data_IF_899201952899
#
_entry.id   IF_899201952899
#
_cell.length_a   1.000
_cell.length_b   1.000
_cell.length_c   1.000
_cell.angle_alpha   90.00
_cell.angle_beta   90.00
_cell.angle_gamma   90.00
#
_symmetry.space_group_name_H-M   'P 1'
#
loop_
_entity.id
_entity.type
_entity.pdbx_description
1 polymer ?
#
# COMPACT_ATOMS: atom_id res chain seq x y z
N UNK A 1 -36.96 33.51 17.73
CA UNK A 1 -35.57 33.86 17.11
C UNK A 1 -34.35 33.03 17.81
N UNK A 2 -34.60 32.38 19.07
CA UNK A 2 -33.25 31.89 19.74
C UNK A 2 -32.69 30.22 19.27
N UNK A 3 -34.03 29.59 18.36
CA UNK A 3 -33.65 28.03 18.07
C UNK A 3 -33.29 28.34 16.82
N UNK A 4 -33.02 29.05 15.90
CA UNK A 4 -32.21 29.07 14.62
C UNK A 4 -31.08 29.42 15.14
N UNK A 5 -30.92 30.33 16.01
CA UNK A 5 -29.31 30.96 15.68
C UNK A 5 -28.58 29.55 16.99
N UNK A 6 -29.15 28.42 17.60
CA UNK A 6 -28.83 27.23 18.04
C UNK A 6 -28.13 26.02 16.84
N UNK A 7 -29.20 26.25 15.85
CA UNK A 7 -28.77 25.22 14.86
C UNK A 7 -28.04 25.64 14.04
N UNK A 8 -27.76 26.71 13.88
CA UNK A 8 -26.80 27.19 12.82
C UNK A 8 -25.44 27.37 14.08
N UNK A 9 -25.32 27.32 14.87
CA UNK A 9 -23.70 27.41 15.70
C UNK A 9 -23.70 25.23 15.96
N UNK A 10 -24.58 24.85 15.99
CA UNK A 10 -24.52 23.56 15.79
C UNK A 10 -23.81 22.59 14.04
N UNK A 11 -24.12 23.60 13.29
CA UNK A 11 -23.75 23.11 11.78
C UNK A 11 -22.33 23.60 11.82
N UNK A 12 -21.86 25.13 12.43
CA UNK A 12 -20.58 25.16 12.28
C UNK A 12 -19.62 24.56 12.81
N UNK A 13 -19.91 24.36 14.19
CA UNK A 13 -18.77 23.09 15.25
C UNK A 13 -18.88 21.62 14.63
N UNK A 14 -20.12 21.11 13.76
CA UNK A 14 -19.91 20.30 13.36
C UNK A 14 -19.06 19.90 11.57
N UNK A 15 -18.83 21.37 11.28
CA UNK A 15 -18.14 21.54 9.55
C UNK A 15 -16.98 21.66 10.28
N UNK A 16 -16.59 22.77 11.39
CA UNK A 16 -15.13 22.72 11.70
C UNK A 16 -14.48 20.78 12.49
N UNK A 17 -15.41 20.18 12.68
CA UNK A 17 -14.84 18.73 13.52
C UNK A 17 -14.77 18.24 11.90
N UNK A 18 -15.75 17.79 11.07
CA UNK A 18 -15.33 17.30 9.89
C UNK A 18 -14.55 18.01 8.77
N UNK A 19 -13.75 19.34 8.81
CA UNK A 19 -13.11 19.37 8.40
C UNK A 19 -11.59 18.99 9.12
N UNK A 20 -11.24 19.12 10.44
CA UNK A 20 -10.55 18.55 11.63
C UNK A 20 -10.55 17.09 10.76
N UNK A 21 -11.61 16.54 10.76
CA UNK A 21 -11.60 14.99 10.41
C UNK A 21 -10.93 14.41 9.45
N UNK A 22 -10.83 15.56 8.39
CA UNK A 22 -10.52 15.45 6.68
C UNK A 22 -9.30 15.65 6.70
N UNK A 23 -8.83 16.61 7.43
CA UNK A 23 -7.53 16.65 8.25
C UNK A 23 -6.47 16.08 7.82
N UNK A 24 -6.94 15.69 9.34
CA UNK A 24 -5.82 14.10 9.92
C UNK A 24 -6.25 13.43 9.05
N UNK A 25 -7.04 12.72 8.31
CA UNK A 25 -7.23 11.48 7.30
C UNK A 25 -6.00 12.02 6.37
N UNK A 26 -6.38 13.36 5.70
CA UNK A 26 -5.44 13.84 4.43
C UNK A 26 -3.83 13.97 4.80
N UNK A 27 -4.01 14.23 6.44
CA UNK A 27 -2.38 14.18 6.49
C UNK A 27 -1.93 13.04 6.86
N UNK A 28 -2.80 11.99 7.36
CA UNK A 28 -1.98 10.44 7.56
C UNK A 28 -2.32 9.84 6.03
N UNK A 29 -2.41 10.49 4.67
CA UNK A 29 -2.60 10.03 3.65
C UNK A 29 -1.49 10.86 2.75
N UNK A 30 -0.96 11.29 3.05
CA UNK A 30 0.40 11.89 2.36
C UNK A 30 1.29 10.92 1.57
N UNK A 31 0.65 9.86 0.71
CA UNK A 31 1.68 8.92 -0.49
C UNK A 31 0.71 9.06 -1.37
N UNK A 32 1.25 9.66 -2.57
CA UNK A 32 0.76 9.41 -3.67
C UNK A 32 -0.05 9.29 -4.41
N UNK A 33 -1.58 9.69 -4.37
CA UNK A 33 -3.13 9.04 -5.50
C UNK A 33 -2.86 7.19 -5.07
N UNK A 34 -3.92 6.97 -5.01
CA UNK A 34 -4.38 5.39 -4.80
C UNK A 34 -4.93 5.43 -6.33
N UNK A 35 -3.42 5.02 -6.71
CA UNK A 35 -4.09 4.18 -7.70
C UNK A 35 -4.17 2.50 -7.43
N UNK A 36 -5.53 1.83 -7.12
CA UNK A 36 -6.07 0.34 -6.52
C UNK A 36 -5.24 -0.14 -6.55
N UNK A 37 -4.07 -0.25 -5.51
CA UNK A 37 -2.80 -1.64 -6.08
C UNK A 37 -3.19 -2.93 -4.93
N UNK A 38 -3.44 -4.03 -5.06
CA UNK A 38 -3.51 -5.31 -4.66
C UNK A 38 -1.84 -5.92 -4.23
N UNK A 39 -1.89 -6.02 -2.96
CA UNK A 39 -0.43 -5.92 -2.00
C UNK A 39 -1.29 -7.36 -1.92
N UNK A 40 0.32 -8.50 -2.15
CA UNK A 40 0.72 -9.53 -1.52
C UNK A 40 1.85 -10.02 -0.71
N UNK A 41 2.14 -10.36 0.48
CA UNK A 41 3.24 -10.79 0.85
C UNK A 41 4.01 -11.91 0.23
N UNK A 42 5.10 -12.52 0.33
CA UNK A 42 5.78 -13.54 -0.24
C UNK A 42 7.16 -13.42 0.68
N UNK A 43 7.28 -15.33 0.67
CA UNK A 43 8.56 -15.27 1.74
C UNK A 43 9.56 -15.10 0.66
N UNK A 44 11.06 -15.05 0.33
CA UNK A 44 11.57 -15.22 -0.82
C UNK A 44 12.30 -16.18 -0.35
N UNK A 45 12.33 -17.87 -1.38
CA UNK A 45 12.36 -19.10 -1.58
C UNK A 45 13.88 -19.26 -2.02
N UNK A 46 13.72 -18.37 -2.81
CA UNK A 46 15.50 -18.83 -4.02
C UNK A 46 15.73 -17.60 -4.94
N UNK A 47 16.77 -17.68 -4.81
CA UNK A 47 17.26 -16.23 -5.64
C UNK A 47 18.78 -16.67 -6.21
N UNK A 48 18.50 -16.46 -7.67
CA UNK A 48 19.13 -16.81 -9.21
C UNK A 48 19.88 -15.74 -9.40
N UNK A 49 20.87 -15.91 -10.49
CA UNK A 49 21.78 -14.40 -10.88
C UNK A 49 20.43 -14.02 -12.22
N UNK A 50 19.16 -14.13 -12.42
CA UNK A 50 18.12 -14.27 -12.95
C UNK A 50 17.46 -12.85 -11.94
N UNK A 51 17.20 -13.59 -10.39
CA UNK A 51 15.84 -12.81 -10.26
C UNK A 51 15.95 -13.18 -8.97
N UNK A 52 14.62 -13.16 -7.98
CA UNK A 52 14.18 -13.92 -6.74
C UNK A 52 12.94 -14.80 -7.18
N UNK A 53 12.64 -16.06 -6.59
CA UNK A 53 11.67 -16.47 -6.48
C UNK A 53 11.11 -16.59 -4.79
N UNK A 54 9.56 -16.10 -4.77
CA UNK A 54 8.79 -16.00 -3.64
C UNK A 54 7.73 -16.51 -3.13
N UNK A 55 7.46 -17.64 -2.62
CA UNK A 55 6.17 -18.36 -1.83
C UNK A 55 5.56 -17.29 -0.96
N UNK A 56 4.09 -17.31 -1.72
CA UNK A 56 3.14 -16.75 -0.52
C UNK A 56 2.84 -17.51 0.43
N UNK A 57 2.53 -16.43 1.87
CA UNK A 57 2.23 -17.20 2.95
C UNK A 57 0.56 -17.88 3.06
N UNK A 58 -0.09 -17.26 2.28
CA UNK A 58 -1.50 -17.10 2.70
C UNK A 58 -2.12 -18.66 1.86
N UNK A 59 -1.15 -17.97 0.22
CA UNK A 59 -2.00 -19.17 -0.26
C UNK A 59 -0.23 -20.13 -1.44
N UNK A 60 -1.09 -20.78 -1.87
CA UNK A 60 0.50 -22.02 -2.53
C UNK A 60 0.59 -20.96 -3.83
N UNK A 61 0.60 -19.31 -3.98
CA UNK A 61 1.16 -19.09 -4.88
C UNK A 61 2.80 -18.25 -5.08
N UNK A 62 2.67 -18.77 -5.88
CA UNK A 62 4.59 -18.27 -6.07
C UNK A 62 4.81 -17.09 -7.31
N UNK A 63 5.71 -16.21 -6.85
CA UNK A 63 5.99 -15.16 -7.44
C UNK A 63 7.25 -15.35 -8.18
N UNK A 64 7.78 -14.90 -9.21
CA UNK A 64 8.73 -14.54 -9.82
C UNK A 64 9.19 -13.04 -10.15
N UNK A 65 10.26 -12.54 -9.76
CA UNK A 65 10.49 -11.26 -10.50
C UNK A 65 12.36 -10.90 -10.30
N UNK A 66 12.31 -9.87 -11.36
CA UNK A 66 13.90 -9.88 -11.46
C UNK A 66 14.54 -8.90 -11.10
N UNK A 67 15.84 -8.23 -11.10
CA UNK A 67 16.60 -7.67 -10.43
C UNK A 67 16.12 -6.15 -10.39
N UNK A 68 15.94 -5.75 -11.60
CA UNK A 68 15.55 -4.10 -12.13
C UNK A 68 13.81 -3.87 -11.79
N UNK A 69 13.35 -4.97 -10.56
CA UNK A 69 12.25 -4.67 -10.21
C UNK A 69 12.58 -3.91 -8.54
N UNK A 70 13.70 -4.11 -8.49
CA UNK A 70 14.01 -3.61 -7.02
C UNK A 70 14.25 -2.28 -7.16
N UNK A 71 14.10 -1.68 -5.92
CA UNK A 71 15.02 -0.08 -6.14
C UNK A 71 16.74 -0.64 -5.87
N UNK A 72 17.28 0.78 -6.15
CA UNK A 72 18.69 0.41 -6.18
C UNK A 72 19.61 -0.27 -4.62
N UNK A 73 19.00 0.08 -3.75
CA UNK A 73 19.76 0.02 -2.39
C UNK A 73 19.06 -1.09 -1.96
N UNK A 74 17.99 -1.80 -2.47
CA UNK A 74 17.77 -3.11 -1.33
C UNK A 74 18.13 -3.94 -2.30
N UNK A 75 18.69 -4.83 -0.95
CA UNK A 75 18.78 -5.80 -1.09
C UNK A 75 18.11 -6.86 0.08
N UNK A 76 17.90 -7.92 -1.14
CA UNK A 76 17.12 -8.81 -0.78
C UNK A 76 17.71 -10.29 -0.39
N UNK A 77 17.43 -11.55 0.48
CA UNK A 77 18.16 -12.94 0.82
C UNK A 77 16.81 -13.76 0.89
N UNK A 78 17.02 -14.88 0.61
CA UNK A 78 16.36 -16.35 0.83
C UNK A 78 16.15 -15.67 2.38
N UNK A 79 14.86 -16.13 2.27
CA UNK A 79 14.16 -16.04 3.77
C UNK A 79 13.34 -14.24 4.21
N UNK A 80 13.58 -13.62 3.68
CA UNK A 80 13.40 -12.34 3.76
C UNK A 80 11.87 -11.97 3.07
N UNK A 81 10.95 -11.47 3.92
CA UNK A 81 9.66 -11.00 3.02
C UNK A 81 9.15 -9.74 2.70
N UNK A 82 8.63 -10.27 1.78
CA UNK A 82 8.42 -8.64 0.82
C UNK A 82 7.10 -8.77 0.55
N UNK A 83 6.59 -7.48 0.25
CA UNK A 83 5.52 -6.94 -0.34
C UNK A 83 5.28 -6.70 -1.46
N UNK A 84 4.49 -7.35 -2.68
CA UNK A 84 4.46 -7.21 -3.63
C UNK A 84 2.91 -6.37 -4.29
N UNK A 85 3.19 -5.15 -5.17
CA UNK A 85 2.56 -4.35 -5.21
C UNK A 85 1.77 -4.61 -6.34
N UNK A 86 0.69 -4.65 -6.81
CA UNK A 86 0.03 -5.53 -8.33
C UNK A 86 -1.12 -4.46 -8.55
N UNK A 87 -1.32 -4.19 -9.97
CA UNK A 87 -2.37 -3.34 -11.09
C UNK A 87 -3.54 -4.06 -10.67
N UNK A 88 -4.84 -3.75 -9.79
CA UNK A 88 -5.85 -4.50 -9.88
C UNK A 88 -6.10 -5.56 -11.48
N UNK A 89 -6.19 -4.93 -12.25
CA UNK A 89 -6.52 -5.32 -13.41
C UNK A 89 -5.68 -6.42 -14.22
N UNK A 90 -4.16 -6.87 -14.00
CA UNK A 90 -3.24 -7.45 -14.34
C UNK A 90 -2.95 -8.89 -13.30
N UNK A 91 -3.57 -9.83 -14.04
CA UNK A 91 -3.10 -11.46 -13.11
C UNK A 91 -1.44 -11.48 -14.20
N UNK A 92 -0.91 -11.04 -14.75
CA UNK A 92 0.39 -11.64 -15.51
C UNK A 92 1.18 -11.08 -15.54
N UNK A 93 1.15 -9.28 -15.39
CA UNK A 93 2.52 -8.51 -15.57
C UNK A 93 1.87 -7.19 -14.92
N UNK A 94 1.50 -7.56 -13.92
CA UNK A 94 0.92 -6.44 -12.90
C UNK A 94 1.70 -5.48 -11.74
N UNK A 95 3.15 -6.20 -11.60
CA UNK A 95 4.15 -6.30 -10.76
C UNK A 95 4.77 -4.91 -10.76
N UNK A 96 4.43 -3.91 -9.74
CA UNK A 96 4.88 -2.14 -10.14
C UNK A 96 6.23 -2.17 -9.05
N UNK A 97 5.96 -3.03 -7.80
CA UNK A 97 6.57 -2.75 -6.83
C UNK A 97 7.03 -3.87 -6.11
N UNK A 98 7.84 -3.56 -5.27
CA UNK A 98 8.48 -4.58 -4.58
C UNK A 98 9.30 -3.83 -2.99
N UNK A 99 9.07 -4.14 -1.78
CA UNK A 99 9.47 -3.29 -0.72
C UNK A 99 9.37 -4.60 0.12
N UNK A 100 11.02 -4.57 0.86
CA UNK A 100 11.32 -5.45 2.28
C UNK A 100 10.80 -5.42 3.24
N UNK A 101 10.28 -5.89 3.66
CA UNK A 101 9.15 -5.85 5.42
C UNK A 101 10.45 -6.43 6.28
N UNK A 102 11.14 -5.41 6.90
CA UNK A 102 11.69 -5.49 8.03
C UNK A 102 11.59 -6.67 9.18
#
# INVERSE_FOLDING_TARGET
MGKMNILLGLMLVLMVVYLYYRMVIDSNFNTESPEDYITHEYVIVDKTSEGYTGESVDNDNVIFFTHDKLQPDQIINVGDNVICYFKESSKVDGLIKIDKVE
#
